data_IF_044094735922
#
_entry.id   IF_044094735922
#
_cell.length_a   1.000
_cell.length_b   1.000
_cell.length_c   1.000
_cell.angle_alpha   90.00
_cell.angle_beta   90.00
_cell.angle_gamma   90.00
#
_symmetry.space_group_name_H-M   'P 1'
#
loop_
_entity.id
_entity.type
_entity.pdbx_description
1 polymer ?
#
# COMPACT_ATOMS: atom_id res chain seq x y z
N UNK A 1 -3.76 49.62 2.26
CA UNK A 1 -4.50 49.03 2.66
C UNK A 1 -5.92 49.03 1.54
N UNK A 2 -5.83 48.33 0.32
CA UNK A 2 -6.52 48.78 -0.28
C UNK A 2 -8.12 47.65 -0.26
N UNK A 3 -9.06 48.28 -0.96
CA UNK A 3 -10.71 47.53 -0.36
C UNK A 3 -10.32 46.23 -1.34
N UNK A 4 -9.64 46.20 -2.37
CA UNK A 4 -9.23 45.06 -3.02
C UNK A 4 -8.51 44.16 -1.96
N UNK A 5 -7.33 44.50 -1.56
CA UNK A 5 -6.54 43.59 -0.17
C UNK A 5 -7.55 42.97 0.60
N UNK A 6 -8.30 43.90 1.08
CA UNK A 6 -9.12 43.62 2.00
C UNK A 6 -10.43 42.52 1.50
N UNK A 7 -10.90 42.35 0.40
CA UNK A 7 -11.65 41.77 -0.59
C UNK A 7 -10.97 40.13 -0.63
N UNK A 8 -9.52 40.07 -0.81
CA UNK A 8 -8.82 39.04 -1.15
C UNK A 8 -8.46 38.49 0.09
N UNK A 9 -8.29 38.98 1.39
CA UNK A 9 -8.14 38.21 2.62
C UNK A 9 -9.35 37.64 3.13
N UNK A 10 -10.07 38.63 3.22
CA UNK A 10 -11.63 37.77 3.22
C UNK A 10 -12.00 36.42 2.97
N UNK A 11 -11.36 36.32 1.87
CA UNK A 11 -11.76 34.95 0.79
C UNK A 11 -10.68 34.03 0.78
N UNK A 12 -9.44 34.16 1.32
CA UNK A 12 -8.48 33.72 1.75
C UNK A 12 -8.95 33.20 3.16
N UNK A 13 -9.62 34.05 4.08
CA UNK A 13 -9.29 33.45 5.20
C UNK A 13 -10.77 32.15 5.66
N UNK A 14 -11.77 32.70 4.75
CA UNK A 14 -12.91 31.66 4.38
C UNK A 14 -12.38 30.30 3.77
N UNK A 15 -11.58 30.62 3.12
CA UNK A 15 -11.35 29.29 2.22
C UNK A 15 -10.53 28.72 2.94
N UNK A 16 -9.30 29.46 4.22
CA UNK A 16 -8.68 28.30 4.80
C UNK A 16 -9.29 27.45 6.34
N UNK A 17 -10.35 28.41 6.88
CA UNK A 17 -11.27 27.67 7.86
C UNK A 17 -12.75 26.95 6.96
N UNK A 18 -12.73 26.52 6.13
CA UNK A 18 -13.16 25.58 5.28
C UNK A 18 -12.85 24.54 4.98
N UNK A 19 -11.16 24.55 4.81
CA UNK A 19 -9.99 23.52 4.55
C UNK A 19 -10.01 23.36 5.43
N UNK A 20 -9.78 23.59 6.50
CA UNK A 20 -9.74 23.06 8.35
C UNK A 20 -11.07 22.54 9.02
N UNK A 21 -12.11 23.02 8.68
CA UNK A 21 -13.38 22.41 9.03
C UNK A 21 -13.51 21.19 7.96
N UNK A 22 -13.02 21.27 6.98
CA UNK A 22 -13.45 19.92 6.36
C UNK A 22 -12.24 18.60 6.73
N UNK A 23 -11.39 18.93 6.83
CA UNK A 23 -10.18 18.14 7.71
C UNK A 23 -10.53 17.78 8.86
N UNK A 24 -10.89 18.58 9.70
CA UNK A 24 -11.62 18.08 11.16
C UNK A 24 -12.99 17.39 11.12
N UNK A 25 -13.68 17.19 10.06
CA UNK A 25 -14.89 16.32 9.81
C UNK A 25 -14.51 15.09 9.25
N UNK A 26 -13.82 14.69 7.93
CA UNK A 26 -12.89 14.21 7.63
C UNK A 26 -12.23 12.89 8.61
N UNK A 27 -11.45 13.75 9.52
CA UNK A 27 -10.55 13.19 10.52
C UNK A 27 -11.78 12.18 11.93
N UNK A 28 -12.73 12.78 12.01
CA UNK A 28 -13.94 12.79 13.14
C UNK A 28 -14.60 11.33 12.56
N UNK A 29 -14.98 11.67 11.13
CA UNK A 29 -15.57 10.58 10.32
C UNK A 29 -14.98 9.47 10.38
N UNK A 30 -13.60 9.02 10.05
CA UNK A 30 -12.57 8.02 10.27
C UNK A 30 -12.25 7.55 11.48
N UNK A 31 -11.93 8.91 12.63
CA UNK A 31 -11.83 7.98 13.90
C UNK A 31 -13.25 7.49 14.21
N UNK A 32 -14.41 7.92 14.03
CA UNK A 32 -15.83 7.08 14.14
C UNK A 32 -15.62 5.53 13.59
N UNK A 33 -15.51 5.24 12.88
CA UNK A 33 -15.27 3.92 11.81
C UNK A 33 -14.16 3.17 12.43
N UNK A 34 -13.20 4.14 12.95
CA UNK A 34 -11.82 3.03 13.27
C UNK A 34 -12.52 2.40 14.67
N UNK A 35 -13.20 3.13 15.36
CA UNK A 35 -13.63 3.35 16.58
C UNK A 35 -14.69 1.92 16.59
N UNK A 36 -15.76 1.80 15.45
CA UNK A 36 -16.68 1.04 15.40
C UNK A 36 -15.87 -0.25 14.95
N UNK A 37 -14.68 -0.69 14.25
CA UNK A 37 -13.84 -1.71 13.73
C UNK A 37 -13.19 -2.14 15.08
N UNK A 38 -12.46 -1.35 15.47
CA UNK A 38 -11.38 -1.81 16.54
C UNK A 38 -12.25 -2.64 17.86
N UNK A 39 -13.33 -2.40 17.65
CA UNK A 39 -14.21 -2.90 19.10
C UNK A 39 -14.59 -4.38 19.06
N UNK A 40 -14.15 -5.03 17.93
CA UNK A 40 -14.44 -6.67 17.92
C UNK A 40 -12.37 -6.97 18.06
N UNK A 41 -12.06 -7.55 19.11
CA UNK A 41 -11.26 -8.23 19.63
C UNK A 41 -11.07 -9.76 18.80
N UNK A 42 -10.23 -9.72 17.49
CA UNK A 42 -10.45 -10.82 16.67
C UNK A 42 -9.11 -11.48 17.05
N UNK A 43 -8.63 -12.64 16.20
CA UNK A 43 -7.15 -13.01 15.81
C UNK A 43 -6.80 -12.22 14.74
N UNK A 44 -5.29 -12.22 14.96
CA UNK A 44 -4.46 -11.10 14.36
C UNK A 44 -5.03 -11.23 12.76
N UNK A 45 -5.27 -10.73 12.25
CA UNK A 45 -5.59 -10.73 10.62
C UNK A 45 -5.39 -9.48 9.82
N UNK A 46 -4.62 -9.23 9.20
CA UNK A 46 -4.17 -7.51 8.35
C UNK A 46 -4.88 -7.86 7.04
N UNK A 47 -5.56 -8.62 6.41
CA UNK A 47 -6.09 -8.50 5.46
C UNK A 47 -7.52 -7.56 5.64
N UNK A 48 -8.59 -7.50 4.41
CA UNK A 48 -9.88 -6.40 4.39
C UNK A 48 -9.52 -5.32 3.79
N UNK A 49 -10.16 -4.21 4.28
CA UNK A 49 -10.41 -2.73 3.48
C UNK A 49 -10.02 -2.04 4.69
N UNK A 50 -8.80 -0.58 4.43
CA UNK A 50 -8.23 0.11 4.86
C UNK A 50 -8.90 1.44 4.33
N UNK A 51 -8.86 2.31 5.22
CA UNK A 51 -8.72 4.17 5.06
C UNK A 51 -7.10 4.21 5.71
N UNK A 52 -6.66 5.09 4.24
CA UNK A 52 -5.56 5.20 4.84
C UNK A 52 -5.47 7.03 5.08
N UNK A 53 -4.72 7.96 5.70
CA UNK A 53 -4.44 8.88 6.10
C UNK A 53 -3.31 9.91 5.82
N UNK A 54 -2.67 9.99 4.72
CA UNK A 54 -1.97 10.80 4.90
C UNK A 54 -2.32 12.45 4.05
N UNK A 55 -1.63 13.12 5.16
CA UNK A 55 -1.67 14.98 4.55
C UNK A 55 -1.26 15.54 3.69
N UNK A 56 0.15 14.64 3.08
CA UNK A 56 0.50 15.17 1.60
C UNK A 56 -0.45 14.88 0.86
N UNK A 57 -0.61 13.40 0.29
CA UNK A 57 -1.48 12.87 -0.85
C UNK A 57 -2.70 13.37 -0.62
N UNK A 58 -3.52 14.01 0.33
CA UNK A 58 -4.74 14.62 0.09
C UNK A 58 -4.71 16.36 -0.13
N UNK A 59 -3.41 16.70 -0.07
CA UNK A 59 -3.55 18.48 0.15
C UNK A 59 -3.25 18.64 -1.91
N UNK A 60 -2.69 17.40 -2.35
CA UNK A 60 -2.21 17.26 -3.57
C UNK A 60 -3.54 17.02 -4.76
N UNK A 61 -4.90 16.80 -4.12
CA UNK A 61 -5.78 17.36 -4.94
C UNK A 61 -6.47 18.09 -5.24
N UNK A 62 -6.15 19.31 -6.26
CA UNK A 62 -7.46 20.36 -6.84
C UNK A 62 -9.08 19.96 -6.47
N UNK A 63 -9.71 19.25 -5.66
CA UNK A 63 -10.59 19.01 -5.88
C UNK A 63 -10.63 18.27 -4.80
N UNK A 64 -12.26 17.08 -4.81
CA UNK A 64 -12.61 16.74 -3.24
C UNK A 64 -11.91 15.46 -2.66
N UNK A 65 -11.63 15.54 -1.20
CA UNK A 65 -11.03 14.56 -0.63
C UNK A 65 -11.09 13.22 -1.09
N UNK A 66 -10.33 13.03 -1.93
CA UNK A 66 -10.67 11.45 -2.37
C UNK A 66 -10.35 10.44 -1.00
N UNK A 67 -11.16 9.72 -0.73
CA UNK A 67 -10.86 8.54 0.58
C UNK A 67 -9.62 7.88 0.25
N UNK A 68 -8.70 7.92 0.70
CA UNK A 68 -7.07 6.86 0.52
C UNK A 68 -7.75 5.58 1.23
N UNK A 69 -7.77 4.84 -0.41
CA UNK A 69 -8.01 3.29 0.32
C UNK A 69 -6.87 2.18 0.19
N UNK A 70 -7.05 1.14 1.20
CA UNK A 70 -5.68 -0.09 1.00
C UNK A 70 -6.78 -1.03 0.72
N UNK A 71 -6.59 -2.10 0.33
CA UNK A 71 -7.11 -3.49 0.29
C UNK A 71 -5.78 -4.65 0.93
N UNK A 72 -6.09 -5.32 1.38
CA UNK A 72 -5.06 -6.11 1.96
C UNK A 72 -5.35 -7.55 1.64
N UNK A 73 -4.72 -8.55 1.17
CA UNK A 73 -5.35 -9.54 1.31
C UNK A 73 -3.80 -10.76 1.30
N UNK A 74 -4.09 -12.05 1.95
CA UNK A 74 -2.92 -12.98 2.05
C UNK A 74 -2.24 -13.41 0.42
N UNK A 75 -0.67 -13.17 0.27
CA UNK A 75 -0.78 -13.61 -0.45
C UNK A 75 -0.30 -15.57 -1.00
N UNK A 76 -0.81 -16.19 -2.19
CA UNK A 76 -1.12 -17.62 -2.07
C UNK A 76 -0.34 -18.08 -3.58
N UNK A 77 0.55 -17.20 -4.23
CA UNK A 77 1.57 -16.97 -5.13
C UNK A 77 2.47 -18.14 -4.71
N UNK A 78 2.61 -19.53 -5.11
CA UNK A 78 3.66 -20.19 -5.15
C UNK A 78 5.12 -19.49 -4.32
N UNK A 79 5.56 -20.01 -4.00
CA UNK A 79 7.29 -19.55 -3.24
C UNK A 79 8.08 -20.23 -4.63
N UNK A 80 7.23 -20.05 -5.77
CA UNK A 80 8.94 -20.44 -6.36
C UNK A 80 10.13 -19.86 -6.43
N UNK A 81 11.31 -20.58 -5.70
CA UNK A 81 11.82 -20.09 -5.15
C UNK A 81 12.70 -18.64 -6.16
N UNK A 82 13.59 -17.88 -5.26
CA UNK A 82 13.45 -16.31 -5.46
C UNK A 82 14.08 -15.96 -6.87
N UNK A 83 13.23 -15.09 -7.84
CA UNK A 83 13.35 -14.77 -9.24
C UNK A 83 14.37 -14.84 -9.47
N UNK A 84 15.39 -15.63 -9.88
CA UNK A 84 16.14 -15.79 -10.63
C UNK A 84 15.96 -15.78 -11.98
N UNK A 85 15.84 -13.68 -12.06
CA UNK A 85 15.64 -13.43 -13.87
C UNK A 85 17.41 -13.60 -14.42
N UNK A 86 18.05 -14.39 -13.43
CA UNK A 86 19.09 -15.15 -14.34
C UNK A 86 18.66 -15.75 -15.73
N UNK A 87 18.19 -15.62 -16.94
CA UNK A 87 18.25 -15.99 -18.31
C UNK A 87 19.47 -17.11 -19.05
N UNK A 88 19.85 -17.90 -17.81
CA UNK A 88 21.29 -18.52 -17.83
C UNK A 88 20.29 -20.01 -18.20
N UNK A 89 20.24 -20.65 -19.60
CA UNK A 89 19.46 -21.59 -20.09
C UNK A 89 21.16 -22.15 -20.02
N UNK A 90 21.75 -22.98 -19.02
CA UNK A 90 22.66 -24.06 -19.24
C UNK A 90 22.55 -25.24 -18.77
N UNK A 91 22.17 -26.80 -19.35
CA UNK A 91 21.87 -28.05 -18.97
C UNK A 91 23.15 -28.65 -18.21
N UNK A 92 22.33 -29.11 -16.62
CA UNK A 92 23.38 -30.80 -16.44
C UNK A 92 22.26 -31.54 -16.05
N UNK A 93 22.10 -32.35 -17.01
CA UNK A 93 21.42 -33.71 -15.94
C UNK A 93 21.98 -34.54 -15.64
N UNK A 94 22.21 -34.07 -14.11
CA UNK A 94 22.73 -35.15 -13.06
C UNK A 94 21.38 -35.79 -12.57
N UNK A 95 20.85 -37.22 -12.43
CA UNK A 95 20.00 -37.92 -11.48
C UNK A 95 20.75 -38.29 -10.34
N UNK A 96 20.70 -36.99 -8.87
CA UNK A 96 20.93 -37.63 -7.89
C UNK A 96 19.41 -37.71 -6.96
N UNK A 97 19.06 -39.29 -6.65
CA UNK A 97 17.77 -39.39 -5.63
C UNK A 97 18.06 -38.55 -4.37
N UNK A 98 17.28 -37.73 -4.62
CA UNK A 98 17.16 -36.51 -2.85
C UNK A 98 16.64 -37.66 -1.66
N UNK A 99 16.92 -37.73 -0.78
CA UNK A 99 16.44 -38.67 0.47
C UNK A 99 15.45 -37.69 0.84
N UNK A 100 14.09 -37.84 1.67
CA UNK A 100 12.79 -37.05 1.43
C UNK A 100 13.34 -36.96 3.81
N UNK A 101 13.92 -36.10 4.30
CA UNK A 101 14.46 -34.93 5.25
C UNK A 101 12.78 -34.71 5.63
N UNK A 102 12.38 -35.21 7.00
CA UNK A 102 10.71 -34.34 7.34
C UNK A 102 11.94 -33.65 8.40
N UNK A 103 11.92 -32.48 7.16
CA UNK A 103 12.37 -31.19 7.76
C UNK A 103 10.52 -30.66 8.55
N UNK A 104 11.24 -29.95 9.79
CA UNK A 104 10.49 -29.21 10.11
C UNK A 104 10.16 -27.63 9.43
N UNK A 105 8.74 -27.67 8.92
CA UNK A 105 7.92 -27.10 8.66
C UNK A 105 8.53 -25.42 9.16
N UNK A 106 9.30 -24.81 8.40
CA UNK A 106 9.93 -23.42 8.95
C UNK A 106 9.33 -22.87 8.50
N UNK A 107 8.14 -21.95 8.94
CA UNK A 107 7.11 -21.21 9.07
C UNK A 107 7.30 -20.22 7.83
N UNK A 108 7.06 -20.30 7.30
CA UNK A 108 7.35 -19.44 6.40
C UNK A 108 6.96 -18.03 6.02
N UNK A 109 7.75 -17.03 6.27
CA UNK A 109 7.27 -15.63 6.64
C UNK A 109 5.85 -15.64 5.47
N UNK A 110 4.65 -14.82 6.16
CA UNK A 110 3.46 -14.90 5.57
C UNK A 110 4.09 -13.62 4.81
N UNK A 111 3.37 -13.44 3.18
CA UNK A 111 3.14 -12.42 2.50
C UNK A 111 1.96 -12.11 2.32
N UNK A 112 1.97 -10.84 2.19
CA UNK A 112 0.79 -9.93 1.76
C UNK A 112 0.48 -9.19 0.42
N UNK A 113 -0.47 -9.21 -0.18
CA UNK A 113 -0.42 -8.16 -0.97
C UNK A 113 -1.12 -6.92 -0.65
N UNK A 114 -1.25 -5.72 -1.13
CA UNK A 114 -2.12 -4.88 -1.25
C UNK A 114 -2.48 -4.20 -2.28
N UNK A 115 -3.40 -3.50 -2.79
CA UNK A 115 -3.72 -2.96 -4.00
C UNK A 115 -4.34 -1.31 -2.90
N UNK A 116 -3.90 -0.27 -3.41
CA UNK A 116 -4.18 0.78 -3.14
C UNK A 116 -4.54 1.68 -4.24
N UNK A 117 -5.28 3.10 -3.67
CA UNK A 117 -5.70 4.21 -4.46
C UNK A 117 -5.62 5.58 -3.52
N UNK A 118 -4.87 6.09 -3.74
CA UNK A 118 -4.18 7.36 -3.15
C UNK A 118 -4.29 8.57 -4.17
N UNK A 119 -5.27 8.26 -4.51
CA UNK A 119 -6.22 9.49 -5.99
C UNK A 119 -5.38 9.89 -7.05
N UNK A 120 -3.76 10.65 -6.52
CA UNK A 120 -2.94 10.99 -7.38
C UNK A 120 -2.02 9.43 -8.07
N UNK A 121 -2.13 8.53 -7.09
CA UNK A 121 -1.39 7.56 -6.97
C UNK A 121 -2.38 5.54 -6.92
N UNK A 122 -2.16 5.07 -7.49
CA UNK A 122 -2.88 3.30 -7.92
C UNK A 122 -1.76 2.66 -7.74
N UNK A 123 -1.86 1.41 -7.19
CA UNK A 123 -0.34 0.28 -7.59
C UNK A 123 -1.50 -0.85 -6.48
N UNK A 124 -0.21 -1.48 -6.75
CA UNK A 124 0.28 -3.21 -5.46
C UNK A 124 0.98 -2.64 -4.37
N UNK A 125 0.81 -2.74 -3.54
CA UNK A 125 1.80 -3.35 -2.24
C UNK A 125 2.60 -4.89 -2.56
N UNK A 126 3.84 -5.33 -2.11
CA UNK A 126 3.67 -6.42 -1.40
C UNK A 126 4.59 -6.45 -0.39
N UNK A 127 3.56 -6.84 0.86
CA UNK A 127 4.14 -6.56 2.34
C UNK A 127 4.70 -7.60 3.12
N UNK A 128 5.79 -7.85 3.23
CA UNK A 128 6.73 -8.68 3.83
C UNK A 128 6.84 -8.88 5.64
N UNK A 129 6.58 -9.70 6.34
CA UNK A 129 6.87 -9.88 7.44
C UNK A 129 6.86 -10.80 8.09
N UNK A 130 7.27 -10.85 9.52
CA UNK A 130 7.18 -11.98 10.18
C UNK A 130 5.45 -12.39 10.69
N UNK A 131 5.04 -13.73 10.48
CA UNK A 131 3.56 -14.10 11.06
C UNK A 131 2.93 -13.46 12.75
N UNK A 132 2.41 -12.70 12.99
CA UNK A 132 2.04 -11.58 14.27
C UNK A 132 1.31 -12.86 15.00
N UNK A 133 1.96 -13.31 16.13
CA UNK A 133 1.59 -13.97 17.26
C UNK A 133 0.57 -13.40 17.98
N UNK A 134 -0.53 -14.31 18.30
CA UNK A 134 -1.81 -13.86 18.95
C UNK A 134 -1.31 -12.77 20.60
N UNK A 135 -0.50 -12.79 20.39
CA UNK A 135 0.35 -12.33 21.98
C UNK A 135 0.63 -10.68 21.65
N UNK A 136 0.84 -10.29 20.28
CA UNK A 136 1.77 -9.39 19.79
C UNK A 136 0.74 -8.28 19.47
N UNK A 137 0.97 -7.04 20.27
CA UNK A 137 0.75 -5.68 20.26
C UNK A 137 0.79 -4.84 18.80
N UNK A 138 1.70 -5.24 18.04
CA UNK A 138 2.29 -4.69 17.20
C UNK A 138 2.96 -5.18 16.14
N UNK A 139 3.12 -5.16 15.15
CA UNK A 139 3.96 -5.95 13.74
C UNK A 139 4.52 -5.03 12.93
N UNK A 140 5.95 -5.20 13.12
CA UNK A 140 6.42 -4.40 12.00
C UNK A 140 6.87 -5.37 10.98
N UNK A 141 6.40 -4.54 9.90
CA UNK A 141 6.68 -5.16 8.36
C UNK A 141 7.58 -4.48 7.45
N UNK A 142 8.13 -5.06 6.34
CA UNK A 142 8.41 -3.81 5.33
C UNK A 142 7.69 -4.51 3.88
N UNK A 143 7.77 -3.24 3.53
CA UNK A 143 6.92 -3.34 1.66
C UNK A 143 7.63 -2.68 0.55
N UNK A 144 7.34 -2.91 -0.16
CA UNK A 144 7.63 -2.15 -1.66
C UNK A 144 6.95 -1.90 -2.34
N UNK A 145 6.34 -1.10 -3.36
CA UNK A 145 4.97 -0.94 -4.13
C UNK A 145 5.54 -0.37 -5.82
N UNK A 146 4.53 -0.95 -6.51
CA UNK A 146 4.45 -0.74 -8.44
C UNK A 146 3.16 0.00 -7.91
N UNK A 147 3.46 1.04 -9.04
CA UNK A 147 1.92 1.84 -9.33
C UNK A 147 2.28 2.55 -10.15
N UNK A 148 1.24 3.91 -10.85
CA UNK A 148 0.49 4.91 -11.76
C UNK A 148 0.47 5.98 -11.37
N UNK A 149 0.89 7.18 -11.98
CA UNK A 149 0.59 8.25 -11.33
C UNK A 149 -1.31 8.06 -12.16
N UNK A 150 -2.49 8.56 -11.48
CA UNK A 150 -3.73 8.74 -12.04
C UNK A 150 -3.89 9.93 -13.62
N UNK A 151 -3.00 11.03 -13.30
CA UNK A 151 -3.54 11.96 -14.16
C UNK A 151 -2.74 11.30 -15.63
N UNK A 152 -1.52 10.91 -16.22
CA UNK A 152 -0.73 10.78 -17.08
C UNK A 152 -1.25 9.21 -17.17
N UNK A 153 -1.45 8.28 -16.46
CA UNK A 153 -1.54 6.76 -16.30
C UNK A 153 0.17 6.30 -16.44
N UNK A 154 1.25 7.33 -16.51
CA UNK A 154 2.10 6.58 -15.90
C UNK A 154 2.73 6.17 -14.80
N UNK A 155 3.47 4.54 -15.20
CA UNK A 155 3.89 4.05 -14.53
C UNK A 155 5.59 4.43 -13.35
N UNK A 156 5.27 4.36 -12.42
CA UNK A 156 6.09 4.63 -11.74
C UNK A 156 7.35 4.19 -11.27
N UNK A 157 8.31 3.84 -12.65
CA UNK A 157 9.83 3.18 -12.72
C UNK A 157 10.22 3.26 -11.40
N UNK A 158 10.93 2.14 -10.99
CA UNK A 158 12.10 2.40 -9.50
C UNK A 158 11.26 2.28 -8.64
N UNK A 159 10.07 2.33 -8.14
CA UNK A 159 9.35 2.60 -7.19
C UNK A 159 9.35 1.14 -6.12
N UNK A 160 9.87 0.23 -6.33
CA UNK A 160 9.84 -0.94 -6.19
C UNK A 160 11.18 -1.34 -5.35
N UNK A 161 12.26 -0.27 -5.72
CA UNK A 161 13.61 -0.62 -5.22
C UNK A 161 14.06 -0.29 -3.99
N UNK A 162 12.87 0.86 -3.55
CA UNK A 162 12.94 1.10 -2.53
C UNK A 162 12.35 0.32 -1.31
N UNK A 163 12.89 -0.52 -0.14
CA UNK A 163 12.68 -1.01 1.20
C UNK A 163 11.97 -0.37 1.88
N UNK A 164 10.45 -0.08 2.24
CA UNK A 164 10.02 0.82 3.22
C UNK A 164 9.24 0.09 4.45
N UNK A 165 9.44 0.63 5.65
CA UNK A 165 8.64 0.15 6.88
C UNK A 165 7.27 0.32 7.08
N UNK A 166 6.52 -0.30 7.67
CA UNK A 166 5.01 -0.40 7.96
C UNK A 166 5.05 -0.76 9.76
N UNK A 167 4.01 -0.46 10.22
CA UNK A 167 3.38 -1.03 11.46
C UNK A 167 2.24 -1.24 11.86
N UNK A 168 1.79 -2.31 11.65
CA UNK A 168 0.39 -3.03 12.15
C UNK A 168 0.54 -2.49 13.78
N UNK A 169 -0.53 -1.90 14.20
CA UNK A 169 -1.08 -1.93 15.77
C UNK A 169 -2.48 -2.49 16.08
N UNK A 170 -2.76 -2.55 17.60
CA UNK A 170 -3.90 -2.49 17.88
C UNK A 170 -4.81 -3.77 17.09
N UNK A 171 -3.89 -4.65 17.26
CA UNK A 171 -4.76 -6.26 16.90
C UNK A 171 -4.88 -6.59 15.39
N UNK A 172 -3.69 -5.38 14.56
CA UNK A 172 -4.19 -5.61 13.20
C UNK A 172 -5.08 -4.43 12.65
N UNK A 173 -5.53 -3.41 12.92
CA UNK A 173 -6.91 -2.55 13.19
C UNK A 173 -5.79 -1.00 12.87
N UNK A 174 -5.25 -1.07 13.09
CA UNK A 174 -4.29 0.34 12.58
C UNK A 174 -3.21 -0.16 11.53
N UNK A 175 -2.74 0.73 11.43
CA UNK A 175 -1.10 1.03 10.19
C UNK A 175 -0.94 2.02 10.35
N UNK A 176 0.98 2.25 10.41
CA UNK A 176 1.62 3.54 10.33
C UNK A 176 2.21 3.42 9.33
N UNK A 177 3.01 4.00 8.56
CA UNK A 177 4.00 3.57 7.72
C UNK A 177 4.90 4.66 6.73
N UNK A 178 6.10 4.84 5.93
CA UNK A 178 6.89 5.37 5.05
C UNK A 178 6.11 5.13 3.89
N UNK A 179 5.97 6.04 3.27
CA UNK A 179 5.82 6.02 1.73
C UNK A 179 6.43 6.95 0.92
N UNK A 180 7.22 6.49 -0.46
CA UNK A 180 7.60 7.13 -0.83
C UNK A 180 8.27 6.72 -2.29
N UNK A 181 8.19 7.25 -3.76
CA UNK A 181 8.65 6.83 -4.83
C UNK A 181 9.17 7.89 -5.61
N UNK A 182 9.09 7.40 -7.03
CA UNK A 182 9.95 8.37 -7.88
C UNK A 182 8.90 9.80 -8.34
N UNK A 183 7.75 9.59 -7.92
CA UNK A 183 6.93 10.58 -8.12
C UNK A 183 6.13 10.93 -6.91
N UNK A 184 6.87 10.61 -6.05
CA UNK A 184 6.17 11.45 -4.30
C UNK A 184 7.32 11.38 -3.76
N UNK A 185 6.97 12.46 -2.73
CA UNK A 185 8.20 12.97 -1.86
C UNK A 185 7.93 11.80 -0.55
N UNK A 186 9.02 11.75 0.17
CA UNK A 186 8.79 11.15 1.51
C UNK A 186 8.18 11.37 1.99
N UNK A 187 7.11 10.75 2.63
CA UNK A 187 6.02 10.82 2.99
C UNK A 187 5.54 9.80 4.48
N UNK A 188 4.90 9.94 5.25
CA UNK A 188 4.48 8.74 6.71
C UNK A 188 2.85 8.96 6.35
N UNK A 189 2.33 8.13 6.25
CA UNK A 189 0.82 7.77 6.39
C UNK A 189 0.27 6.86 7.75
N UNK A 190 -0.65 7.24 7.88
CA UNK A 190 -1.40 6.46 9.17
C UNK A 190 -2.78 5.40 8.08
N UNK A 191 -3.33 4.80 8.66
CA UNK A 191 -4.53 3.92 8.61
C UNK A 191 -5.22 3.13 9.20
N UNK A 192 -6.38 2.83 9.15
CA UNK A 192 -7.49 2.29 9.75
C UNK A 192 -8.02 1.29 9.06
N UNK A 193 -8.56 0.04 9.84
CA UNK A 193 -9.02 -1.56 9.24
C UNK A 193 -10.56 -0.82 9.29
N UNK A 194 -11.06 -0.75 8.38
CA UNK A 194 -12.98 -0.16 8.15
C UNK A 194 -13.90 -1.82 7.52
N UNK A 195 -13.33 -2.57 7.32
CA UNK A 195 -13.94 -4.21 6.76
C UNK A 195 -12.67 -5.29 6.98
N UNK A 196 -13.05 -6.33 8.19
CA UNK A 196 -12.31 -7.28 8.36
C UNK A 196 -11.92 -8.54 7.05
N UNK A 197 -11.25 -8.42 6.81
CA UNK A 197 -10.82 -9.40 5.47
C UNK A 197 -11.51 -11.08 5.62
N UNK A 198 -11.09 -11.61 6.94
CA UNK A 198 -11.51 -12.73 7.68
C UNK A 198 -10.40 -13.89 6.42
N UNK A 199 -9.59 -13.14 6.83
CA UNK A 199 -8.02 -13.75 6.07
C UNK A 199 -8.23 -14.37 4.52
N UNK A 200 -9.16 -13.40 3.85
CA UNK A 200 -9.25 -13.59 2.04
C UNK A 200 -7.44 -13.52 1.56
N UNK A 201 -7.63 -14.49 0.79
CA UNK A 201 -6.49 -14.83 0.00
C UNK A 201 -6.68 -14.47 -1.42
N UNK A 202 -5.95 -13.34 -1.79
CA UNK A 202 -5.99 -13.29 -3.26
C UNK A 202 -4.09 -13.54 -3.66
N UNK A 203 -3.99 -13.69 -4.76
CA UNK A 203 -2.53 -13.69 -5.96
C UNK A 203 -2.93 -11.89 -6.90
N UNK A 204 -1.87 -11.06 -6.59
CA UNK A 204 -1.93 -10.35 -7.57
C UNK A 204 -0.77 -9.93 -8.22
N UNK A 205 -0.05 -11.26 -8.78
CA UNK A 205 1.31 -11.70 -8.76
C UNK A 205 1.21 -10.72 -10.54
N UNK A 206 0.21 -11.07 -11.35
CA UNK A 206 -0.07 -10.17 -12.48
C UNK A 206 0.05 -8.95 -12.86
N UNK A 207 -1.21 -8.27 -11.33
CA UNK A 207 -1.02 -6.53 -11.22
C UNK A 207 0.47 -6.30 -10.82
N UNK A 208 1.17 -6.95 -10.27
CA UNK A 208 2.18 -6.57 -9.87
C UNK A 208 3.39 -6.50 -11.08
N UNK A 209 3.22 -7.47 -11.89
CA UNK A 209 4.18 -7.91 -13.38
C UNK A 209 3.78 -6.59 -13.79
N UNK A 210 2.72 -5.96 -14.55
CA UNK A 210 1.98 -5.30 -15.24
C UNK A 210 1.97 -3.92 -14.89
N UNK A 211 2.58 -3.65 -13.77
CA UNK A 211 3.29 -2.50 -13.18
C UNK A 211 5.11 -2.37 -12.98
N UNK A 212 5.55 -3.10 -13.85
CA UNK A 212 6.85 -3.25 -13.89
C UNK A 212 7.33 -2.43 -14.91
N UNK A 213 9.25 -2.05 -14.93
CA UNK A 213 9.82 -1.60 -15.48
C UNK A 213 9.55 -1.85 -17.02
N UNK A 214 9.54 -3.38 -17.50
CA UNK A 214 9.54 -3.84 -18.54
C UNK A 214 7.62 -3.37 -19.37
N UNK A 215 6.81 -3.50 -18.52
CA UNK A 215 5.32 -2.95 -18.60
C UNK A 215 5.43 -1.85 -19.08
N UNK A 216 5.98 -0.72 -18.71
CA UNK A 216 6.54 0.67 -19.27
C UNK A 216 6.48 0.85 -20.08
N UNK A 217 7.89 0.14 -20.47
CA UNK A 217 8.79 0.10 -21.83
C UNK A 217 7.89 -0.42 -23.21
N UNK A 218 6.67 -1.85 -23.04
CA UNK A 218 5.66 -1.50 -23.39
C UNK A 218 4.57 -0.58 -24.18
N UNK A 219 4.55 -0.03 -23.02
CA UNK A 219 3.37 1.17 -23.07
C UNK A 219 3.41 2.31 -23.96
N UNK A 220 4.97 2.54 -23.95
CA UNK A 220 5.54 3.85 -24.14
C UNK A 220 5.88 3.32 -25.87
N UNK A 221 6.58 2.58 -26.30
CA UNK A 221 6.51 2.16 -27.31
C UNK A 221 5.07 2.52 -28.11
N UNK A 222 3.99 1.41 -27.46
CA UNK A 222 2.60 1.87 -27.99
C UNK A 222 2.15 2.69 -28.36
N UNK A 223 2.87 4.15 -27.51
CA UNK A 223 2.36 5.56 -27.73
C UNK A 223 2.80 6.19 -28.61
N UNK A 224 3.60 6.09 -29.88
CA UNK A 224 4.21 6.70 -30.65
C UNK A 224 4.05 5.47 -31.87
N UNK A 225 3.40 4.86 -31.71
CA UNK A 225 2.83 3.86 -33.42
C UNK A 225 1.23 4.31 -33.93
#
# INVERSE_FOLDING_TARGET
MTLEELQIAELQEKQEIATNQRKAENHARQTALAAAAGAKKGPWDLTGEWTIICPYLEDYLSGEPAILGMSIWRDTAEHNHPESDSDEEDRHDDEEEEEEEEGEEEKRPRRYYAAFDFSVLEGVMRINGPVASGKQKTCAMTHRWRGRETGESVIAVGSDELLLKMVFSKHGTAVSGDFEGGCVEPVTFTGMKVVAGNNQESSRKDEWRDLSARAYERARVNRWR
#
